data_IF_653391163970
#
_entry.id   IF_653391163970
#
_cell.length_a   1.000
_cell.length_b   1.000
_cell.length_c   1.000
_cell.angle_alpha   90.00
_cell.angle_beta   90.00
_cell.angle_gamma   90.00
#
_symmetry.space_group_name_H-M   'P 1'
#
loop_
_entity.id
_entity.type
_entity.pdbx_description
1 polymer ?
#
# COMPACT_ATOMS: atom_id res chain seq x y z
N UNK A 1 -4.78 -19.16 -15.36
CA UNK A 1 -4.71 -19.57 -14.10
C UNK A 1 -6.15 -20.06 -14.11
N UNK A 2 -6.67 -20.70 -13.74
CA UNK A 2 -8.07 -21.58 -14.07
C UNK A 2 -8.40 -22.02 -12.44
N UNK A 3 -7.41 -22.16 -11.44
CA UNK A 3 -7.72 -23.37 -10.52
C UNK A 3 -8.33 -22.43 -9.50
N UNK A 4 -9.15 -22.90 -8.62
CA UNK A 4 -10.20 -22.11 -7.47
C UNK A 4 -8.93 -21.88 -6.12
N UNK A 5 -8.57 -21.29 -5.56
CA UNK A 5 -8.24 -21.61 -4.41
C UNK A 5 -8.56 -20.87 -3.18
N UNK A 6 -8.58 -21.22 -1.75
CA UNK A 6 -8.50 -20.46 -1.23
C UNK A 6 -7.96 -20.36 0.13
N UNK A 7 -7.08 -19.01 0.60
CA UNK A 7 -5.66 -18.59 0.92
C UNK A 7 -6.53 -17.93 2.31
N UNK A 8 -5.81 -18.34 3.72
CA UNK A 8 -6.03 -17.37 5.04
C UNK A 8 -5.07 -16.99 4.94
N UNK A 9 -5.14 -15.49 5.45
CA UNK A 9 -4.28 -14.48 5.90
C UNK A 9 -2.89 -15.37 6.76
N UNK A 10 -3.64 -15.32 7.53
CA UNK A 10 -2.40 -15.72 8.60
C UNK A 10 -1.70 -17.10 8.09
N UNK A 11 -2.02 -18.17 6.79
CA UNK A 11 -0.91 -18.64 5.81
C UNK A 11 0.06 -18.13 5.21
N UNK A 12 -0.32 -16.50 4.95
CA UNK A 12 0.78 -16.02 4.47
C UNK A 12 1.89 -15.23 4.96
N UNK A 13 3.14 -15.61 4.36
CA UNK A 13 4.31 -14.93 4.68
C UNK A 13 4.14 -13.26 4.72
N UNK A 14 4.49 -13.26 6.20
CA UNK A 14 4.76 -11.93 6.50
C UNK A 14 6.35 -11.38 5.94
N UNK A 15 6.03 -10.37 4.85
CA UNK A 15 7.19 -9.64 4.42
C UNK A 15 7.28 -8.76 5.48
N UNK A 16 8.97 -8.28 5.84
CA UNK A 16 9.01 -6.84 6.80
C UNK A 16 9.86 -6.45 5.99
N UNK A 17 9.23 -5.23 5.59
CA UNK A 17 10.47 -3.96 4.43
C UNK A 17 10.84 -2.96 5.75
N UNK A 18 10.41 -2.51 6.45
CA UNK A 18 11.61 -1.93 7.20
C UNK A 18 10.64 -1.94 8.44
N UNK A 19 11.37 -1.35 9.72
CA UNK A 19 10.62 -1.31 11.09
C UNK A 19 9.44 -1.11 11.19
N UNK A 20 8.87 -0.20 10.29
CA UNK A 20 7.62 0.65 10.67
C UNK A 20 6.69 -0.23 9.73
N UNK A 21 7.50 -0.93 8.70
CA UNK A 21 5.97 -1.34 7.54
C UNK A 21 7.23 -2.64 7.62
N UNK A 22 5.14 -3.38 7.49
CA UNK A 22 5.33 -4.88 6.85
C UNK A 22 4.05 -5.35 6.12
N UNK A 23 3.82 -6.25 5.18
CA UNK A 23 2.48 -6.74 4.60
C UNK A 23 2.94 -8.34 4.17
N UNK A 24 1.30 -9.15 3.76
CA UNK A 24 0.89 -10.10 3.51
C UNK A 24 0.32 -9.61 1.84
N UNK A 25 0.83 -10.69 0.94
CA UNK A 25 0.23 -10.42 -0.60
C UNK A 25 -0.39 -11.50 -0.95
N UNK A 26 -1.62 -11.57 -1.55
CA UNK A 26 -2.10 -12.89 -2.16
C UNK A 26 -2.45 -12.26 -3.19
N UNK A 27 -2.20 -12.76 -4.54
CA UNK A 27 -2.15 -12.31 -6.32
C UNK A 27 -2.67 -13.55 -6.96
N UNK A 28 -3.63 -12.90 -8.09
CA UNK A 28 -3.59 -13.73 -9.39
C UNK A 28 -2.79 -13.17 -10.84
N UNK A 29 -3.48 -13.15 -11.52
CA UNK A 29 -2.98 -13.25 -12.46
C UNK A 29 -3.77 -11.26 -12.63
N UNK A 30 -4.87 -11.28 -12.57
CA UNK A 30 -5.28 -9.81 -12.95
C UNK A 30 -5.44 -8.99 -11.70
N UNK A 31 -5.20 -9.39 -10.15
CA UNK A 31 -5.32 -8.68 -9.33
C UNK A 31 -4.70 -9.11 -8.19
N UNK A 32 -4.25 -7.78 -7.37
CA UNK A 32 -3.33 -8.32 -5.94
C UNK A 32 -3.86 -7.87 -4.77
N UNK A 33 -4.27 -8.86 -3.69
CA UNK A 33 -4.19 -8.18 -1.87
C UNK A 33 -3.31 -7.95 -1.29
N UNK A 34 -3.02 -7.03 -0.88
CA UNK A 34 -2.09 -6.69 -0.11
C UNK A 34 -2.67 -6.07 1.67
N UNK A 35 -2.75 -6.73 2.56
CA UNK A 35 -2.47 -6.39 4.13
C UNK A 35 -1.00 -5.79 4.33
N UNK A 36 -1.24 -4.55 4.33
CA UNK A 36 -0.09 -3.80 4.91
C UNK A 36 -0.13 -3.24 6.28
N UNK A 37 0.51 -3.52 7.37
CA UNK A 37 0.97 -2.96 8.65
C UNK A 37 1.59 -1.82 8.98
N UNK A 38 1.07 -0.33 8.64
CA UNK A 38 1.65 1.31 9.21
C UNK A 38 2.16 1.28 10.34
N UNK A 39 3.11 0.92 11.33
CA UNK A 39 3.01 1.85 12.53
C UNK A 39 2.75 3.07 12.21
N UNK A 40 2.29 3.99 13.12
CA UNK A 40 2.20 5.33 13.13
C UNK A 40 3.64 5.62 12.86
N UNK A 41 3.73 6.87 11.96
CA UNK A 41 5.05 7.61 11.87
C UNK A 41 5.71 7.05 10.44
N UNK A 42 4.86 5.96 9.80
CA UNK A 42 5.55 5.04 8.86
C UNK A 42 5.08 5.82 7.59
N UNK A 43 6.20 6.09 7.14
CA UNK A 43 6.30 7.22 5.67
C UNK A 43 6.03 6.17 4.74
N UNK A 44 5.63 6.31 3.41
CA UNK A 44 5.72 5.34 1.90
C UNK A 44 5.88 6.92 1.26
N UNK A 45 6.84 6.45 0.66
CA UNK A 45 7.37 7.75 -0.39
C UNK A 45 7.33 8.15 -1.88
N UNK A 46 7.05 8.93 -2.37
CA UNK A 46 6.41 9.56 -3.59
C UNK A 46 6.66 8.54 -4.37
N UNK A 47 5.62 8.17 -5.15
CA UNK A 47 5.99 7.23 -6.21
C UNK A 47 4.65 7.10 -6.85
N UNK A 48 5.06 6.38 -8.46
CA UNK A 48 3.54 6.14 -8.95
C UNK A 48 4.30 4.91 -9.67
N UNK A 49 2.72 4.46 -9.85
CA UNK A 49 2.72 3.15 -10.49
C UNK A 49 1.43 2.85 -12.03
N UNK A 50 1.95 2.33 -12.74
CA UNK A 50 0.86 1.59 -13.84
C UNK A 50 -0.35 0.65 -13.24
N UNK A 51 -0.36 0.25 -11.95
CA UNK A 51 -1.64 -0.24 -11.31
C UNK A 51 -2.30 0.78 -10.70
N UNK A 52 -3.88 0.05 -11.11
CA UNK A 52 -4.77 1.20 -10.51
C UNK A 52 -4.66 0.68 -8.60
N UNK A 53 -5.17 1.27 -8.37
CA UNK A 53 -5.00 1.11 -6.25
C UNK A 53 -6.02 1.50 -5.68
N UNK A 54 -6.71 0.79 -4.98
CA UNK A 54 -7.72 0.85 -3.89
C UNK A 54 -7.12 0.83 -2.45
N UNK A 55 -6.71 1.55 -1.65
CA UNK A 55 -6.78 1.97 -0.31
C UNK A 55 -7.75 1.90 0.46
N UNK A 56 -8.07 0.57 1.39
CA UNK A 56 -9.31 0.43 1.84
C UNK A 56 -8.68 0.53 3.27
N UNK A 57 -8.83 1.37 4.56
CA UNK A 57 -8.48 1.47 5.58
C UNK A 57 -9.33 0.45 6.61
N UNK A 58 -9.07 -0.63 7.27
CA UNK A 58 -9.32 -1.56 7.65
C UNK A 58 -9.52 -1.12 9.51
N UNK A 59 -8.45 -0.35 10.21
CA UNK A 59 -8.10 0.05 11.08
C UNK A 59 -7.13 1.50 11.17
N UNK A 60 -7.06 2.17 11.38
CA UNK A 60 -5.94 3.39 11.85
C UNK A 60 -6.40 4.39 10.62
N UNK A 61 -5.73 5.74 9.70
CA UNK A 61 -5.57 5.77 9.74
C UNK A 61 -4.09 6.80 8.83
N UNK A 62 -4.47 6.54 7.24
CA UNK A 62 -3.30 7.38 6.40
C UNK A 62 -3.45 8.55 6.17
N UNK A 63 -2.44 9.31 6.06
CA UNK A 63 -2.45 10.85 5.22
C UNK A 63 -2.26 10.78 3.92
N UNK A 64 -2.87 11.10 2.75
CA UNK A 64 -2.20 11.25 1.10
C UNK A 64 -1.95 12.20 0.96
N UNK A 65 -0.48 12.41 0.42
CA UNK A 65 -0.28 13.99 -0.35
C UNK A 65 -0.38 13.18 -2.37
N UNK A 66 -0.96 13.66 -2.54
CA UNK A 66 -1.63 13.76 -4.65
C UNK A 66 -1.06 14.17 -5.12
N UNK A 67 -0.62 13.51 -6.62
CA UNK A 67 -0.18 14.55 -7.31
C UNK A 67 0.92 15.24 -7.54
N UNK A 68 0.83 16.72 -7.68
CA UNK A 68 2.04 17.62 -7.08
C UNK A 68 2.19 17.85 -5.32
N UNK A 69 1.35 17.84 -4.92
CA UNK A 69 1.77 17.34 -3.94
C UNK A 69 2.26 16.51 -2.89
N UNK A 70 2.30 15.09 -4.11
CA UNK A 70 3.49 13.99 -3.34
C UNK A 70 4.77 14.49 -3.11
N UNK A 71 5.39 15.38 -3.51
CA UNK A 71 7.19 15.69 -3.64
C UNK A 71 7.37 16.58 -2.69
N UNK A 72 6.15 17.12 -2.37
CA UNK A 72 6.44 18.54 -1.46
C UNK A 72 4.90 18.46 -0.30
N UNK A 73 5.34 17.63 0.43
CA UNK A 73 4.25 17.30 1.40
C UNK A 73 4.18 18.59 2.35
N UNK A 74 2.95 19.32 1.97
CA UNK A 74 2.52 20.54 3.29
C UNK A 74 0.82 20.55 3.74
N UNK A 75 0.21 21.47 3.30
CA UNK A 75 -1.12 21.62 3.97
C UNK A 75 -2.34 21.16 3.45
N UNK A 76 -1.66 20.34 1.60
CA UNK A 76 -2.81 20.25 0.98
C UNK A 76 -2.37 18.29 0.85
N UNK A 77 -3.57 17.79 2.00
CA UNK A 77 -4.03 16.57 1.67
C UNK A 77 -5.21 15.56 2.05
N UNK A 78 -5.00 14.37 1.56
CA UNK A 78 -6.68 13.76 2.27
C UNK A 78 -6.03 12.90 3.14
N UNK A 79 -6.59 12.67 4.22
CA UNK A 79 -6.94 11.85 5.50
C UNK A 79 -8.19 10.45 4.91
N UNK A 80 -7.52 9.46 5.13
CA UNK A 80 -8.20 8.03 5.13
C UNK A 80 -8.23 7.40 6.35
N UNK A 81 -9.63 7.09 7.06
CA UNK A 81 -9.89 6.60 7.73
C UNK A 81 -10.49 5.56 7.88
N UNK A 82 -10.92 4.25 8.86
CA UNK A 82 -11.14 3.24 9.21
C UNK A 82 -12.37 3.23 8.13
N UNK A 83 -12.84 2.12 7.16
CA UNK A 83 -13.87 1.64 6.63
C UNK A 83 -14.08 2.94 5.95
N UNK A 84 -13.07 3.79 5.10
CA UNK A 84 -13.24 4.59 3.85
C UNK A 84 -12.15 4.04 3.05
N UNK A 85 -12.26 4.46 1.65
CA UNK A 85 -11.22 3.79 0.75
C UNK A 85 -11.18 4.93 0.02
N UNK A 86 -10.16 4.86 -0.36
CA UNK A 86 -8.63 5.95 -1.61
C UNK A 86 -9.06 5.12 -2.76
N UNK A 87 -9.29 5.77 -4.25
CA UNK A 87 -9.07 5.53 -5.22
C UNK A 87 -7.83 6.17 -5.65
N UNK A 88 -7.20 5.62 -6.18
CA UNK A 88 -6.16 6.01 -7.17
C UNK A 88 -5.78 5.92 -8.30
N UNK A 89 -6.11 6.23 -9.64
CA UNK A 89 -5.69 5.90 -10.67
C UNK A 89 -4.27 5.83 -11.10
N UNK A 90 -4.57 4.97 -12.25
CA UNK A 90 -3.26 4.27 -13.03
C UNK A 90 -2.30 6.01 -12.87
N UNK A 91 -1.05 5.77 -12.61
CA UNK A 91 0.37 6.71 -12.91
C UNK A 91 0.30 8.07 -11.98
N UNK A 92 -1.14 8.15 -10.89
CA UNK A 92 -1.30 9.36 -10.14
C UNK A 92 0.07 8.87 -8.92
N UNK A 93 0.66 10.19 -8.80
CA UNK A 93 2.23 9.55 -7.93
C UNK A 93 1.51 10.24 -6.71
N UNK A 94 1.91 9.45 -5.66
CA UNK A 94 1.21 9.62 -3.94
C UNK A 94 2.28 9.63 -3.07
N UNK A 95 2.50 9.97 -2.31
CA UNK A 95 2.61 9.88 -1.04
C UNK A 95 1.93 9.29 0.47
N UNK A 96 2.44 8.70 1.12
CA UNK A 96 1.19 8.35 2.42
C UNK A 96 2.27 8.09 3.52
N UNK A 97 1.78 8.52 4.97
CA UNK A 97 2.00 8.74 6.47
C UNK A 97 1.17 8.07 6.94
N UNK A 98 1.38 7.21 8.33
CA UNK A 98 0.40 6.90 9.03
C UNK A 98 0.38 7.25 10.26
N UNK A 99 -1.09 7.98 10.22
CA UNK A 99 -1.33 8.92 11.16
C UNK A 99 -0.86 8.17 12.97
N UNK A 100 -1.61 6.74 12.98
CA UNK A 100 -1.65 5.99 14.06
C UNK A 100 -0.65 4.32 12.99
N UNK A 101 -1.40 3.36 14.39
CA UNK A 101 -0.95 2.19 14.09
C UNK A 101 -1.92 1.78 12.78
N UNK A 102 -1.61 1.57 11.64
CA UNK A 102 -2.86 1.12 10.43
C UNK A 102 -2.86 -0.06 10.39
N UNK A 103 -3.91 -0.79 9.73
CA UNK A 103 -4.03 -1.92 8.97
C UNK A 103 -5.09 -1.32 7.71
N UNK A 104 -3.80 -1.83 6.65
CA UNK A 104 -4.77 -1.27 5.47
C UNK A 104 -4.59 -2.50 4.22
N UNK A 105 -5.97 -2.34 3.34
CA UNK A 105 -5.71 -3.19 2.28
C UNK A 105 -5.58 -2.29 1.09
N UNK A 106 -4.77 -2.65 0.43
CA UNK A 106 -3.93 -2.18 -0.96
C UNK A 106 -4.74 -3.40 -1.96
N UNK A 107 -5.92 -2.96 -2.96
CA UNK A 107 -5.99 -3.67 -3.95
C UNK A 107 -5.55 -3.36 -5.41
N UNK A 108 -4.25 -4.02 -5.81
CA UNK A 108 -4.01 -3.63 -7.22
C UNK A 108 -4.18 -4.07 -8.60
N UNK A 109 -4.42 -3.93 -9.43
CA UNK A 109 -4.79 -4.31 -10.89
C UNK A 109 -3.81 -3.54 -12.04
N UNK A 110 -2.71 -4.13 -12.51
CA UNK A 110 -3.02 -5.58 -12.49
C UNK A 110 -1.69 -5.32 -11.08
N UNK A 111 -1.46 -7.10 -10.78
CA UNK A 111 -0.24 -7.13 -9.66
C UNK A 111 1.17 -6.77 -9.80
N UNK A 112 1.37 -5.58 -8.64
CA UNK A 112 2.85 -5.06 -8.78
C UNK A 112 3.78 -6.01 -8.67
N UNK A 113 4.60 -5.84 -9.56
CA UNK A 113 5.35 -6.60 -10.27
C UNK A 113 6.63 -6.40 -9.49
N UNK A 114 6.89 -5.32 -9.37
CA UNK A 114 7.71 -4.74 -8.48
C UNK A 114 7.71 -4.85 -7.20
N UNK A 115 6.83 -5.44 -6.42
CA UNK A 115 6.83 -6.10 -5.21
C UNK A 115 6.64 -7.61 -5.24
N UNK A 116 6.13 -8.10 -6.32
CA UNK A 116 6.95 -9.02 -6.70
C UNK A 116 7.95 -10.13 -6.66
N UNK A 117 8.79 -8.72 -7.38
CA UNK A 117 9.95 -8.98 -7.52
C UNK A 117 11.53 -8.76 -6.33
N UNK A 118 10.87 -8.00 -5.80
CA UNK A 118 11.17 -7.29 -4.20
C UNK A 118 12.45 -6.00 -4.74
N UNK A 119 11.61 -5.68 -5.96
CA UNK A 119 12.52 -3.91 -6.45
C UNK A 119 11.70 -2.82 -6.11
N UNK A 120 10.79 -2.70 -5.01
CA UNK A 120 10.34 -2.02 -4.80
C UNK A 120 11.18 -1.34 -3.34
N UNK A 121 12.42 -0.74 -4.09
CA UNK A 121 13.40 0.16 -2.98
C UNK A 121 12.89 0.61 -2.27
N UNK A 122 12.06 1.67 -2.73
CA UNK A 122 11.16 3.11 -1.83
C UNK A 122 10.74 2.50 -0.18
N UNK A 123 10.41 1.26 -0.09
CA UNK A 123 9.73 0.53 1.07
C UNK A 123 10.94 0.10 1.69
N UNK A 124 11.80 -0.62 0.95
CA UNK A 124 12.95 -1.35 1.75
C UNK A 124 13.69 -0.07 2.42
N UNK A 125 14.21 -1.40 3.77
CA UNK A 125 14.73 -0.23 4.60
C UNK A 125 16.18 0.28 4.56
N UNK A 126 16.74 1.49 4.13
CA UNK A 126 17.66 1.94 4.01
C UNK A 126 18.97 1.19 5.22
N UNK A 127 20.06 1.13 4.37
CA UNK A 127 21.50 0.82 4.77
C UNK A 127 22.04 1.81 5.56
#
# INVERSE_FOLDING_TARGET
MTDVRKVAWEDVRLEELNPLISRRLIYSEAQMLAHVVLKKGAIVPAHDHVNEQFTYILSGALRFWIGEHADAPGDTYTDVHAGEVLVLPSMVRHRAEALEDTLDMDIFNPPRQDWLDGTDSYLRASK
#
